data_IF_296316098593
#
_entry.id   IF_296316098593
#
_cell.length_a   1.000
_cell.length_b   1.000
_cell.length_c   1.000
_cell.angle_alpha   90.00
_cell.angle_beta   90.00
_cell.angle_gamma   90.00
#
_symmetry.space_group_name_H-M   'P 1'
#
loop_
_entity.id
_entity.type
_entity.pdbx_description
1 polymer ?
#
# COMPACT_ATOMS: atom_id res chain seq x y z
N UNK A 1 2.94 21.86 27.09
CA UNK A 1 2.70 20.92 27.06
C UNK A 1 4.00 19.45 27.93
N UNK A 2 3.81 19.45 29.24
CA UNK A 2 4.57 18.39 30.19
C UNK A 2 4.70 17.31 29.70
N UNK A 3 5.71 17.24 28.74
CA UNK A 3 6.09 15.42 28.09
C UNK A 3 6.80 15.05 29.21
N UNK A 4 6.49 13.30 29.11
CA UNK A 4 6.38 11.99 30.33
C UNK A 4 7.77 12.52 30.51
N UNK A 5 8.90 12.59 29.89
CA UNK A 5 10.17 12.63 29.79
C UNK A 5 10.67 10.81 29.49
N UNK A 6 9.69 10.25 29.23
CA UNK A 6 10.35 8.98 28.70
C UNK A 6 10.86 8.62 27.43
N UNK A 7 10.30 9.79 26.31
CA UNK A 7 10.64 9.08 24.92
C UNK A 7 12.13 8.86 24.42
N UNK A 8 13.02 9.62 25.25
CA UNK A 8 14.59 9.60 24.77
C UNK A 8 15.12 7.68 25.92
N UNK A 9 14.49 7.59 27.01
CA UNK A 9 14.99 6.67 27.59
C UNK A 9 14.10 5.65 26.36
N UNK A 10 13.33 5.65 25.97
CA UNK A 10 13.01 4.19 25.21
C UNK A 10 13.37 4.74 23.55
N UNK A 11 13.79 5.37 23.05
CA UNK A 11 14.09 5.62 21.85
C UNK A 11 16.31 5.04 22.05
N UNK A 12 16.61 5.23 23.39
CA UNK A 12 17.87 5.25 23.40
C UNK A 12 17.66 3.31 23.78
N UNK A 13 16.91 2.83 24.32
CA UNK A 13 16.97 1.07 24.62
C UNK A 13 16.95 0.63 23.09
N UNK A 14 15.92 0.87 22.57
CA UNK A 14 15.50 1.05 21.28
C UNK A 14 17.02 0.70 20.00
N UNK A 15 17.53 1.64 20.35
CA UNK A 15 18.73 2.14 19.00
C UNK A 15 19.92 0.85 20.16
N UNK A 16 20.00 1.06 21.48
CA UNK A 16 20.78 0.22 22.25
C UNK A 16 20.70 -1.60 21.49
N UNK A 17 19.35 -1.99 21.71
CA UNK A 17 19.08 -3.33 21.58
C UNK A 17 19.37 -3.68 19.64
N UNK A 18 18.91 -2.56 18.83
CA UNK A 18 19.99 -2.89 17.65
C UNK A 18 21.25 -2.67 17.28
N UNK A 19 21.58 -2.61 18.34
CA UNK A 19 23.82 -2.61 18.47
C UNK A 19 23.65 -1.12 18.15
N UNK A 20 23.47 -0.36 17.94
CA UNK A 20 23.56 1.10 17.90
C UNK A 20 23.72 2.30 18.54
N UNK A 21 24.14 3.60 18.31
CA UNK A 21 24.52 4.36 19.35
C UNK A 21 23.56 5.53 19.12
N UNK A 22 23.44 6.60 20.03
CA UNK A 22 22.36 7.95 20.35
C UNK A 22 23.42 8.70 20.64
N UNK A 23 23.70 10.13 19.97
CA UNK A 23 24.40 11.22 20.71
C UNK A 23 23.60 12.54 20.57
N UNK A 24 23.39 13.16 21.33
CA UNK A 24 22.57 14.35 21.22
C UNK A 24 23.45 15.40 21.67
N UNK A 25 23.69 16.58 20.67
CA UNK A 25 24.51 17.85 20.78
C UNK A 25 23.13 19.01 21.08
N UNK A 26 23.32 20.01 21.86
CA UNK A 26 22.53 20.63 21.95
C UNK A 26 23.53 22.18 22.56
N UNK A 27 22.91 23.03 22.01
CA UNK A 27 22.94 24.70 22.85
C UNK A 27 21.98 25.56 22.40
N UNK A 28 21.95 26.40 23.43
CA UNK A 28 21.02 27.12 24.21
C UNK A 28 20.93 28.04 22.92
N UNK A 29 19.24 28.77 22.46
CA UNK A 29 19.01 29.25 21.55
C UNK A 29 19.21 29.24 20.37
N UNK A 30 20.13 27.84 20.02
CA UNK A 30 20.64 27.24 18.48
C UNK A 30 20.19 26.28 18.29
N UNK A 31 19.60 24.88 18.83
CA UNK A 31 18.58 24.23 18.78
C UNK A 31 19.31 22.73 19.65
N UNK A 32 18.87 21.79 18.77
CA UNK A 32 19.07 20.44 19.59
C UNK A 32 19.29 19.41 18.49
N UNK A 33 20.48 18.26 18.19
CA UNK A 33 20.74 17.68 17.21
C UNK A 33 20.75 16.57 18.08
N UNK A 34 19.99 15.31 17.15
CA UNK A 34 20.40 13.88 17.49
C UNK A 34 20.98 13.28 16.24
N UNK A 35 22.16 12.37 16.59
CA UNK A 35 22.85 11.54 15.93
C UNK A 35 22.71 10.54 16.36
N UNK A 36 21.82 8.97 15.28
CA UNK A 36 21.66 7.94 15.53
C UNK A 36 22.13 7.24 14.32
N UNK A 37 23.31 6.04 14.95
CA UNK A 37 24.10 5.51 14.29
C UNK A 37 23.74 3.97 14.49
N UNK A 38 22.79 3.30 13.46
CA UNK A 38 22.49 1.72 13.55
C UNK A 38 23.39 1.09 12.70
N UNK A 39 23.93 -0.14 12.54
CA UNK A 39 24.29 -1.46 11.82
C UNK A 39 23.52 -1.82 11.45
N UNK A 40 23.14 -1.94 10.26
CA UNK A 40 22.35 -2.53 9.00
C UNK A 40 23.04 -3.72 8.79
N UNK A 41 22.60 -5.22 8.45
CA UNK A 41 23.30 -5.94 7.64
C UNK A 41 22.86 -5.44 5.91
N UNK A 42 23.70 -5.64 5.40
CA UNK A 42 23.24 -5.28 4.09
C UNK A 42 23.09 -7.07 3.27
N UNK A 43 21.66 -7.37 2.28
CA UNK A 43 21.26 -8.27 1.20
C UNK A 43 22.34 -8.11 0.54
N UNK A 44 23.50 -9.40 0.48
CA UNK A 44 23.71 -9.58 -0.61
C UNK A 44 23.12 -8.90 -1.99
N UNK A 45 23.69 -8.38 -2.73
CA UNK A 45 23.52 -7.71 -4.30
C UNK A 45 22.59 -8.90 -5.28
N UNK A 46 21.87 -10.25 -4.74
CA UNK A 46 21.55 -11.08 -5.85
C UNK A 46 20.29 -10.69 -5.63
N UNK A 47 19.60 -9.94 -5.29
CA UNK A 47 18.20 -9.29 -5.19
C UNK A 47 18.12 -8.06 -6.83
N UNK A 48 18.66 -8.62 -7.64
CA UNK A 48 18.36 -8.03 -9.01
C UNK A 48 16.64 -8.07 -8.92
N UNK A 49 15.69 -6.78 -8.40
CA UNK A 49 14.39 -6.80 -9.31
C UNK A 49 14.36 -7.03 -10.02
N UNK A 50 13.96 -8.35 -10.66
CA UNK A 50 13.86 -8.76 -11.98
C UNK A 50 12.50 -7.62 -12.47
N UNK A 51 12.85 -7.35 -13.61
CA UNK A 51 11.46 -6.25 -14.63
C UNK A 51 10.57 -7.54 -14.26
N UNK A 52 9.47 -7.07 -14.19
CA UNK A 52 8.77 -7.78 -14.58
C UNK A 52 7.97 -7.42 -16.28
N UNK A 53 7.90 -8.87 -17.04
CA UNK A 53 7.31 -8.21 -17.99
C UNK A 53 6.01 -8.30 -18.36
N UNK A 54 5.61 -8.24 -17.66
CA UNK A 54 3.72 -7.93 -17.76
C UNK A 54 3.97 -6.41 -17.35
N UNK A 55 5.01 -5.75 -16.87
CA UNK A 55 4.92 -4.39 -16.63
C UNK A 55 5.66 -3.68 -17.56
N UNK A 56 6.65 -4.25 -18.51
CA UNK A 56 7.56 -3.56 -19.19
C UNK A 56 6.75 -2.64 -20.53
N UNK A 57 7.34 -1.25 -19.98
CA UNK A 57 7.37 -0.37 -20.71
C UNK A 57 5.32 0.73 -20.77
N UNK A 58 4.80 0.20 -19.80
CA UNK A 58 3.68 0.28 -19.32
C UNK A 58 4.03 2.08 -18.50
N UNK A 59 3.11 3.09 -18.72
CA UNK A 59 3.27 3.82 -18.63
C UNK A 59 2.27 4.20 -17.07
N UNK A 60 2.87 4.95 -15.76
CA UNK A 60 2.20 5.32 -14.71
C UNK A 60 2.04 6.67 -14.36
N UNK A 61 1.26 6.90 -13.58
CA UNK A 61 1.42 8.38 -13.32
C UNK A 61 1.34 8.85 -11.87
N UNK A 62 2.48 9.17 -10.89
CA UNK A 62 2.20 9.37 -9.94
C UNK A 62 1.69 10.85 -9.20
N UNK A 63 0.95 10.75 -8.26
CA UNK A 63 0.75 12.48 -7.80
C UNK A 63 0.70 12.13 -6.32
N UNK A 64 1.50 12.96 -5.91
CA UNK A 64 1.73 12.88 -4.50
C UNK A 64 2.31 14.65 -3.69
N UNK A 65 1.67 15.22 -3.09
CA UNK A 65 2.23 16.76 -3.16
C UNK A 65 3.70 16.88 -2.16
N UNK A 66 4.25 15.47 -1.65
CA UNK A 66 5.73 15.65 -1.88
C UNK A 66 6.53 14.83 -2.15
N UNK A 67 7.22 15.76 -2.77
CA UNK A 67 8.08 15.75 -4.15
C UNK A 67 8.67 14.09 -3.63
N UNK A 68 9.56 14.42 -2.52
CA UNK A 68 10.20 13.14 -2.32
C UNK A 68 9.40 11.65 -2.26
N UNK A 69 8.64 11.80 -2.11
CA UNK A 69 7.28 10.36 -2.43
C UNK A 69 7.19 9.85 -4.09
N UNK A 70 6.92 11.29 -4.55
CA UNK A 70 6.73 10.99 -5.97
C UNK A 70 8.19 10.50 -6.65
N UNK A 71 9.09 10.91 -5.98
CA UNK A 71 10.71 10.67 -6.56
C UNK A 71 10.99 8.98 -6.44
N UNK A 72 10.86 8.83 -5.36
CA UNK A 72 11.00 7.75 -4.34
C UNK A 72 10.15 6.38 -5.36
N UNK A 73 8.56 6.79 -5.47
CA UNK A 73 7.57 5.71 -6.05
C UNK A 73 7.98 6.00 -7.51
N UNK A 74 8.29 6.30 -8.02
CA UNK A 74 8.86 6.79 -9.76
C UNK A 74 10.12 5.89 -9.87
N UNK A 75 10.85 6.13 -8.80
CA UNK A 75 12.31 4.78 -8.70
C UNK A 75 11.82 3.56 -8.96
N UNK A 76 10.75 3.74 -8.01
CA UNK A 76 10.18 1.82 -7.67
C UNK A 76 9.27 1.45 -9.06
N UNK A 77 9.08 2.44 -9.85
CA UNK A 77 8.14 1.85 -10.78
C UNK A 77 9.19 1.58 -11.80
N UNK A 78 9.91 2.63 -12.02
CA UNK A 78 11.36 2.14 -13.47
C UNK A 78 11.71 0.76 -13.00
N UNK A 79 12.11 0.55 -11.41
CA UNK A 79 12.83 -0.67 -11.38
C UNK A 79 11.90 -1.46 -11.48
N UNK A 80 11.32 -2.15 -12.06
CA UNK A 80 9.96 -3.04 -12.18
C UNK A 80 9.92 -3.00 -13.88
N UNK A 81 10.26 -2.02 -14.35
CA UNK A 81 10.16 -2.11 -15.86
C UNK A 81 8.83 -0.88 -16.49
N UNK A 82 8.17 -0.14 -15.45
CA UNK A 82 7.58 0.73 -16.29
C UNK A 82 8.62 2.02 -16.39
N UNK A 83 7.39 2.90 -17.18
CA UNK A 83 7.94 3.97 -17.44
C UNK A 83 6.67 4.93 -16.77
N UNK A 84 7.15 6.28 -16.00
CA UNK A 84 6.46 6.85 -15.11
C UNK A 84 7.08 8.29 -15.50
N UNK A 85 5.49 9.09 -14.83
CA UNK A 85 5.50 10.32 -14.56
C UNK A 85 5.27 10.82 -13.34
N UNK A 86 5.43 12.06 -12.88
CA UNK A 86 4.52 12.52 -11.49
C UNK A 86 4.16 13.74 -11.68
N UNK A 87 2.97 14.36 -11.13
CA UNK A 87 2.84 15.88 -10.57
C UNK A 87 2.23 15.66 -9.04
N UNK A 88 2.57 17.02 -8.80
CA UNK A 88 2.28 17.28 -7.46
C UNK A 88 0.93 17.92 -7.41
N UNK A 89 -0.06 18.02 -8.41
CA UNK A 89 -0.99 18.19 -8.19
C UNK A 89 -2.40 17.74 -9.11
N UNK A 90 -3.12 17.40 -8.13
CA UNK A 90 -4.49 16.39 -9.07
C UNK A 90 -5.03 17.11 -10.31
N UNK A 91 -5.14 18.32 -10.31
CA UNK A 91 -5.97 19.18 -11.38
C UNK A 91 -4.36 19.30 -12.67
N UNK A 92 -3.61 19.11 -12.29
CA UNK A 92 -2.58 18.52 -13.63
C UNK A 92 -2.83 17.72 -13.72
N UNK A 93 -2.70 16.32 -12.16
CA UNK A 93 -2.84 14.94 -13.06
C UNK A 93 -4.32 14.94 -14.14
N UNK A 94 -5.13 15.32 -13.73
CA UNK A 94 -6.18 15.31 -14.52
C UNK A 94 -6.02 16.07 -15.87
N UNK A 95 -5.08 17.28 -15.97
CA UNK A 95 -4.63 17.14 -17.50
C UNK A 95 -3.85 16.50 -18.32
N UNK A 96 -3.19 15.66 -17.40
CA UNK A 96 -2.19 15.31 -18.46
C UNK A 96 -2.15 13.82 -18.84
N UNK A 97 -3.23 13.25 -17.69
CA UNK A 97 -4.42 12.12 -18.33
C UNK A 97 -5.21 12.24 -19.76
N UNK A 98 -5.80 13.45 -20.07
CA UNK A 98 -6.50 13.58 -20.48
C UNK A 98 -5.22 14.21 -22.34
N UNK A 99 -4.40 14.88 -21.74
CA UNK A 99 -3.34 14.92 -23.43
C UNK A 99 -2.63 13.52 -23.42
N UNK A 100 -2.08 12.91 -22.53
CA UNK A 100 -1.74 11.19 -22.71
C UNK A 100 -2.60 10.51 -23.85
N UNK A 101 -3.82 10.72 -23.59
CA UNK A 101 -5.02 9.80 -24.40
C UNK A 101 -4.76 10.59 -25.81
N UNK A 102 -4.75 11.79 -25.92
CA UNK A 102 -4.80 13.03 -27.35
C UNK A 102 -3.49 12.34 -27.67
N UNK A 103 -2.75 12.00 -27.77
CA UNK A 103 -1.16 11.87 -28.19
C UNK A 103 -1.34 10.73 -28.15
N UNK A 104 -1.91 9.69 -28.01
CA UNK A 104 -2.08 8.01 -28.00
C UNK A 104 -0.79 7.46 -27.15
N UNK A 105 -0.76 8.28 -26.10
CA UNK A 105 0.71 7.14 -25.02
C UNK A 105 -0.21 7.54 -23.50
N UNK A 106 -1.09 7.06 -23.71
CA UNK A 106 -2.14 7.01 -22.16
C UNK A 106 -1.34 6.14 -21.39
N UNK A 107 -1.79 6.69 -20.06
CA UNK A 107 -1.18 5.80 -18.88
C UNK A 107 -2.08 4.56 -18.49
N UNK A 108 -1.30 3.73 -17.94
CA UNK A 108 -1.71 2.52 -17.61
C UNK A 108 -2.31 2.33 -16.48
N UNK A 109 -1.93 3.03 -15.71
CA UNK A 109 -1.59 3.03 -13.89
C UNK A 109 -1.44 4.51 -13.55
N UNK A 110 -2.86 4.66 -12.45
CA UNK A 110 -2.39 6.01 -12.01
C UNK A 110 -2.00 5.67 -10.51
N UNK A 111 -1.46 6.40 -9.56
CA UNK A 111 -1.00 6.45 -8.19
C UNK A 111 -0.93 7.78 -7.55
N UNK A 112 -2.08 7.88 -6.75
CA UNK A 112 -2.26 8.82 -6.46
C UNK A 112 -2.38 8.74 -4.65
N UNK A 113 -2.07 10.19 -4.43
CA UNK A 113 -2.00 10.48 -2.80
C UNK A 113 -3.87 10.47 -2.39
N UNK A 114 -4.19 10.19 -1.42
CA UNK A 114 -5.33 10.65 -0.83
C UNK A 114 -5.47 11.89 -0.50
N UNK A 115 -4.64 12.80 0.14
CA UNK A 115 -4.60 14.47 0.30
C UNK A 115 -3.53 15.09 -0.73
N UNK A 116 -4.45 15.57 -1.57
CA UNK A 116 -3.74 16.65 -2.41
C UNK A 116 -4.26 18.05 -1.99
N UNK A 117 -2.99 18.65 -2.03
CA UNK A 117 -3.51 20.43 -1.55
C UNK A 117 -4.71 21.21 -2.49
N UNK A 118 -5.01 20.48 -4.00
CA UNK A 118 -6.02 21.41 -4.67
C UNK A 118 -7.04 20.34 -5.20
N UNK A 119 -7.08 19.33 -4.44
CA UNK A 119 -8.66 18.74 -4.53
C UNK A 119 -8.04 17.05 -3.65
N UNK A 120 -9.17 15.94 -3.43
CA UNK A 120 -8.34 14.87 -2.79
C UNK A 120 -8.67 13.79 -3.65
N UNK A 121 -7.95 12.61 -3.81
CA UNK A 121 -7.59 11.29 -4.30
C UNK A 121 -9.18 10.87 -5.04
N UNK A 122 -10.28 10.85 -4.46
CA UNK A 122 -11.36 10.77 -4.59
C UNK A 122 -12.05 11.04 -6.03
N UNK A 123 -11.81 12.62 -5.39
CA UNK A 123 -12.46 13.50 -7.00
C UNK A 123 -10.99 13.74 -8.09
N UNK A 124 -9.99 13.69 -7.67
CA UNK A 124 -8.76 13.21 -8.88
C UNK A 124 -9.21 11.86 -9.90
N UNK A 125 -9.97 11.06 -9.07
CA UNK A 125 -10.58 9.71 -9.68
C UNK A 125 -11.33 9.88 -10.30
N UNK A 126 -12.55 10.16 -9.61
CA UNK A 126 -13.78 10.48 -10.31
C UNK A 126 -13.64 11.39 -12.27
N UNK A 127 -13.08 12.17 -11.76
CA UNK A 127 -12.23 12.86 -13.09
C UNK A 127 -11.74 12.57 -14.42
N UNK A 128 -10.97 11.56 -13.80
CA UNK A 128 -9.74 10.64 -14.45
C UNK A 128 -10.77 9.44 -15.21
N UNK A 129 -11.49 8.85 -14.64
CA UNK A 129 -13.06 7.97 -14.96
C UNK A 129 -14.02 8.47 -15.84
N UNK A 130 -13.83 10.23 -15.71
CA UNK A 130 -14.66 10.59 -16.86
C UNK A 130 -14.21 10.97 -18.33
N UNK A 131 -13.20 10.81 -17.95
CA UNK A 131 -11.84 10.36 -19.42
C UNK A 131 -11.55 9.05 -20.01
N UNK A 132 -11.12 7.92 -19.28
CA UNK A 132 -10.89 6.92 -19.00
C UNK A 132 -11.52 6.19 -18.74
N UNK A 133 -12.03 4.86 -18.68
CA UNK A 133 -12.98 4.08 -17.40
C UNK A 133 -12.52 3.29 -17.02
N UNK A 134 -11.06 2.47 -17.48
CA UNK A 134 -10.48 1.21 -17.15
C UNK A 134 -9.17 1.21 -16.69
N UNK A 135 -8.79 2.11 -16.38
CA UNK A 135 -6.98 2.24 -15.94
C UNK A 135 -7.13 2.41 -14.60
N UNK A 136 -6.18 1.38 -14.13
CA UNK A 136 -6.20 1.07 -12.37
C UNK A 136 -5.87 2.34 -11.92
N UNK A 137 -5.90 2.55 -11.00
CA UNK A 137 -6.42 3.61 -10.17
C UNK A 137 -6.23 3.25 -8.52
N UNK A 138 -4.50 3.56 -7.79
CA UNK A 138 -4.13 2.93 -6.56
C UNK A 138 -4.27 4.31 -5.56
N UNK A 139 -4.62 4.75 -4.59
CA UNK A 139 -5.05 5.36 -3.46
C UNK A 139 -3.91 4.89 -2.56
N UNK A 140 -2.61 6.21 -2.53
CA UNK A 140 -1.74 5.81 -1.19
C UNK A 140 -2.74 6.61 -0.31
N UNK A 141 -2.38 6.01 1.11
CA UNK A 141 -2.53 6.53 2.58
C UNK A 141 -1.79 6.24 3.51
N UNK A 142 -2.08 7.00 4.46
CA UNK A 142 -1.23 7.21 5.28
C UNK A 142 -2.37 6.67 6.56
N UNK A 143 -3.19 6.11 6.57
CA UNK A 143 -4.55 6.71 7.31
C UNK A 143 -5.32 5.00 7.18
N UNK A 144 -5.92 3.84 8.11
CA UNK A 144 -7.09 3.16 8.16
C UNK A 144 -7.96 4.09 6.90
N UNK A 145 -8.63 2.94 5.47
CA UNK A 145 -9.32 3.64 4.48
C UNK A 145 -10.73 3.13 4.58
N UNK A 146 -10.79 2.24 5.98
CA UNK A 146 -12.31 2.19 6.15
C UNK A 146 -13.49 2.69 5.82
N UNK A 147 -13.49 4.11 6.28
CA UNK A 147 -14.12 4.82 6.87
C UNK A 147 -14.96 5.70 4.95
N UNK A 148 -13.70 5.21 4.30
CA UNK A 148 -13.54 6.22 2.73
C UNK A 148 -13.73 5.27 1.79
N UNK A 149 -13.60 3.74 2.09
CA UNK A 149 -13.87 2.44 1.16
C UNK A 149 -14.66 2.43 0.25
N UNK A 150 -16.05 2.48 0.49
CA UNK A 150 -17.25 2.68 -0.45
C UNK A 150 -17.20 3.96 -0.94
N UNK A 151 -16.71 5.16 -0.49
CA UNK A 151 -17.00 6.18 -1.59
C UNK A 151 -15.57 6.31 -2.49
N UNK A 152 -14.68 5.21 -2.07
CA UNK A 152 -13.55 5.74 -3.26
C UNK A 152 -13.97 4.59 -4.27
N UNK A 153 -14.31 3.07 -3.67
CA UNK A 153 -14.90 2.41 -4.56
C UNK A 153 -16.21 2.38 -5.75
N UNK A 154 -16.91 3.42 -5.60
CA UNK A 154 -17.99 3.92 -6.24
C UNK A 154 -16.92 5.28 -6.87
N UNK A 155 -16.28 5.78 -6.42
CA UNK A 155 -15.42 6.41 -7.46
C UNK A 155 -14.72 6.23 -8.72
N UNK A 156 -14.41 4.67 -8.49
CA UNK A 156 -13.66 3.68 -9.78
C UNK A 156 -12.41 3.60 -8.82
N UNK A 157 -12.02 3.56 -7.81
CA UNK A 157 -10.73 3.55 -6.92
C UNK A 157 -10.66 1.54 -7.47
N UNK A 158 -9.00 1.84 -7.76
CA UNK A 158 -8.97 -0.24 -8.17
C UNK A 158 -8.41 -0.49 -6.77
N UNK A 159 -7.71 -0.09 -5.99
CA UNK A 159 -6.57 -0.74 -5.26
C UNK A 159 -6.20 0.41 -4.10
N UNK A 160 -5.96 0.25 -2.98
CA UNK A 160 -5.12 1.11 -1.88
C UNK A 160 -3.80 0.29 -1.58
N UNK A 161 -2.87 1.32 -1.22
CA UNK A 161 -1.72 0.69 -0.50
C UNK A 161 -1.37 2.00 0.04
N UNK A 162 -0.91 1.22 1.43
CA UNK A 162 -0.88 2.34 2.42
C UNK A 162 0.71 2.82 2.88
N UNK A 163 1.12 4.17 3.41
CA UNK A 163 2.08 4.76 3.64
C UNK A 163 2.62 4.37 5.06
N UNK A 164 3.96 4.08 5.20
CA UNK A 164 5.86 3.98 3.94
C UNK A 164 4.81 2.73 3.20
N UNK A 165 5.26 3.19 1.88
CA UNK A 165 5.74 2.59 0.29
C UNK A 165 6.65 1.61 0.61
N UNK A 166 6.28 0.69 0.83
CA UNK A 166 7.87 -0.79 0.07
C UNK A 166 7.42 -1.01 -1.05
N UNK A 167 8.62 -1.27 -2.00
CA UNK A 167 8.44 -2.15 -3.10
C UNK A 167 7.87 -3.08 -3.37
N UNK A 168 7.83 -4.23 -2.19
CA UNK A 168 6.83 -5.29 -2.41
C UNK A 168 5.38 -4.85 -2.31
N UNK A 169 4.80 -3.92 -1.85
CA UNK A 169 3.36 -3.41 -1.78
C UNK A 169 3.00 -2.81 -3.12
N UNK A 170 3.83 -1.80 -3.80
CA UNK A 170 3.68 -1.20 -4.82
C UNK A 170 3.16 -2.87 -6.36
N UNK A 171 4.29 -3.06 -5.95
CA UNK A 171 4.42 -4.37 -6.97
C UNK A 171 3.39 -5.43 -6.88
N UNK A 172 2.81 -5.88 -5.79
CA UNK A 172 1.38 -6.60 -5.28
C UNK A 172 0.26 -6.06 -5.79
N UNK A 173 0.24 -4.81 -5.47
CA UNK A 173 -0.83 -3.20 -5.75
C UNK A 173 -1.11 -3.39 -7.39
N UNK A 174 -0.31 -3.22 -8.27
CA UNK A 174 0.28 -2.99 -9.58
C UNK A 174 -0.05 -4.10 -10.48
N UNK A 175 0.69 -5.53 -9.83
CA UNK A 175 0.02 -6.67 -10.03
C UNK A 175 -1.75 -7.63 -10.47
N UNK A 176 -1.74 -6.84 -8.82
CA UNK A 176 -3.48 -6.86 -8.56
C UNK A 176 -4.63 -6.34 -9.55
N UNK A 177 -3.97 -4.93 -9.68
CA UNK A 177 -4.95 -4.14 -10.25
C UNK A 177 -5.42 -4.47 -11.78
N UNK A 178 -3.29 -4.41 -12.30
CA UNK A 178 -3.01 -4.89 -13.54
C UNK A 178 -4.09 -6.24 -13.93
N UNK A 179 -3.75 -7.11 -13.24
CA UNK A 179 -4.55 -8.10 -13.60
C UNK A 179 -5.99 -8.44 -13.74
N UNK A 180 -6.34 -7.75 -12.96
CA UNK A 180 -7.53 -7.91 -13.03
C UNK A 180 -8.50 -7.11 -14.01
N UNK A 181 -7.71 -6.24 -14.22
CA UNK A 181 -7.87 -5.67 -16.01
C UNK A 181 -7.83 -6.94 -16.98
N UNK A 182 -6.92 -7.56 -17.15
CA UNK A 182 -7.09 -8.83 -18.33
C UNK A 182 -7.93 -9.61 -18.05
N UNK A 183 -8.14 -9.90 -16.83
CA UNK A 183 -9.01 -10.85 -16.19
C UNK A 183 -10.67 -10.74 -16.84
N UNK A 184 -11.19 -9.27 -16.73
CA UNK A 184 -12.42 -8.83 -16.74
C UNK A 184 -12.51 -8.53 -18.53
N UNK A 185 -11.26 -8.68 -19.18
CA UNK A 185 -11.28 -8.78 -21.08
C UNK A 185 -11.61 -10.49 -21.40
N UNK A 186 -11.24 -11.19 -20.27
CA UNK A 186 -11.56 -12.61 -20.75
C UNK A 186 -12.48 -13.50 -20.13
N UNK A 187 -12.81 -13.11 -18.83
CA UNK A 187 -13.92 -13.77 -17.76
C UNK A 187 -15.27 -12.60 -17.41
N UNK A 188 -16.49 -13.50 -17.68
CA UNK A 188 -17.50 -12.62 -16.91
C UNK A 188 -16.94 -12.71 -15.35
N UNK A 189 -16.86 -12.26 -14.40
CA UNK A 189 -16.60 -12.17 -12.98
C UNK A 189 -17.32 -12.70 -12.54
N UNK A 190 -17.29 -14.14 -11.91
CA UNK A 190 -19.02 -14.87 -10.91
C UNK A 190 -18.42 -13.41 -9.58
N UNK A 191 -19.59 -13.34 -9.38
CA UNK A 191 -19.80 -11.95 -8.18
C UNK A 191 -19.00 -12.98 -6.84
N UNK A 192 -18.11 -12.16 -5.97
CA UNK A 192 -18.16 -12.84 -4.61
C UNK A 192 -18.70 -13.43 -3.61
N UNK A 193 -20.46 -13.35 -3.99
CA UNK A 193 -21.26 -14.02 -3.43
C UNK A 193 -21.98 -15.77 -4.03
N UNK A 194 -20.97 -16.34 -4.81
CA UNK A 194 -20.72 -17.63 -4.94
C UNK A 194 -19.72 -18.37 -4.75
N UNK A 195 -18.63 -17.89 -3.74
CA UNK A 195 -18.22 -18.57 -3.24
C UNK A 195 -18.54 -19.14 -1.99
N UNK A 196 -18.89 -20.69 -2.45
CA UNK A 196 -19.47 -21.47 -1.45
C UNK A 196 -18.37 -22.54 -0.85
N UNK A 197 -18.01 -21.91 0.65
CA UNK A 197 -16.95 -22.64 1.29
C UNK A 197 -17.10 -23.63 2.13
N UNK A 198 -18.93 -23.97 2.15
CA UNK A 198 -19.55 -25.43 2.85
C UNK A 198 -18.36 -26.54 3.02
N UNK A 199 -18.36 -26.73 4.87
CA UNK A 199 -17.57 -28.12 4.54
C UNK A 199 -15.68 -27.98 4.23
N UNK A 200 -15.27 -27.13 3.85
CA UNK A 200 -13.65 -26.68 3.76
C UNK A 200 -13.75 -26.44 5.27
N UNK A 201 -12.42 -26.76 5.87
CA UNK A 201 -11.54 -27.19 7.09
C UNK A 201 -11.14 -25.67 7.22
N UNK A 202 -10.68 -24.83 8.37
CA UNK A 202 -9.29 -23.82 8.39
C UNK A 202 -9.47 -23.88 10.00
N UNK A 203 -7.77 -24.09 10.42
CA UNK A 203 -7.33 -23.85 11.23
C UNK A 203 -7.34 -21.89 11.90
N UNK A 204 -7.78 -21.45 12.46
CA UNK A 204 -7.61 -20.59 13.22
C UNK A 204 -6.13 -20.23 14.17
N UNK A 205 -5.77 -19.98 14.41
CA UNK A 205 -4.89 -19.27 15.53
C UNK A 205 -4.69 -18.06 15.92
N UNK A 206 -5.47 -17.95 17.35
CA UNK A 206 -5.78 -16.37 17.75
C UNK A 206 -5.69 -16.40 19.47
N UNK A 207 -4.43 -15.91 19.87
CA UNK A 207 -4.25 -16.15 21.47
C UNK A 207 -5.14 -14.85 22.49
N UNK A 208 -6.44 -14.53 21.77
CA UNK A 208 -7.09 -13.77 22.50
C UNK A 208 -8.42 -14.29 22.07
N UNK A 209 -9.11 -14.47 23.22
CA UNK A 209 -10.27 -15.53 22.99
C UNK A 209 -11.72 -14.91 22.96
N UNK A 210 -11.45 -13.13 22.45
CA UNK A 210 -12.75 -12.37 21.86
C UNK A 210 -12.60 -12.12 20.54
N UNK A 211 -10.87 -12.17 19.83
CA UNK A 211 -10.60 -11.56 18.86
C UNK A 211 -10.79 -13.35 17.98
N UNK A 212 -10.69 -14.57 19.04
CA UNK A 212 -11.42 -15.54 18.54
C UNK A 212 -12.49 -15.90 17.83
N UNK A 213 -12.95 -15.51 19.05
CA UNK A 213 -14.78 -16.06 19.32
C UNK A 213 -15.49 -15.48 17.60
N UNK A 214 -15.00 -13.70 17.32
CA UNK A 214 -15.21 -13.13 16.18
C UNK A 214 -14.92 -13.70 15.60
N UNK A 215 -13.59 -14.01 14.71
CA UNK A 215 -12.79 -14.56 13.70
C UNK A 215 -13.76 -16.04 13.68
N UNK A 216 -13.95 -16.52 14.53
CA UNK A 216 -15.01 -18.25 14.26
C UNK A 216 -16.01 -17.71 13.55
N UNK A 217 -17.05 -16.57 14.23
CA UNK A 217 -18.26 -16.40 13.80
C UNK A 217 -18.60 -16.18 12.50
N UNK A 218 -17.56 -15.13 11.96
CA UNK A 218 -17.44 -14.37 10.27
C UNK A 218 -17.38 -15.60 9.56
N UNK A 219 -15.90 -16.49 9.95
CA UNK A 219 -15.61 -17.15 9.08
C UNK A 219 -17.14 -19.28 8.95
N UNK A 220 -17.76 -19.05 10.03
CA UNK A 220 -18.23 -19.63 10.05
C UNK A 220 -20.32 -19.08 9.13
N UNK A 221 -20.27 -17.98 9.00
CA UNK A 221 -21.09 -17.46 8.30
C UNK A 221 -20.88 -17.42 6.53
N UNK A 222 -19.81 -17.70 6.20
CA UNK A 222 -18.96 -18.07 4.86
C UNK A 222 -18.91 -19.76 4.64
N UNK A 223 -19.59 -20.63 5.62
CA UNK A 223 -19.48 -21.86 5.78
C UNK A 223 -18.59 -22.62 5.86
N UNK A 224 -17.60 -22.11 6.67
CA UNK A 224 -16.03 -22.94 7.20
C UNK A 224 -16.26 -23.61 7.92
N UNK A 225 -15.95 -24.57 8.07
CA UNK A 225 -15.42 -25.58 9.63
C UNK A 225 -14.65 -25.45 10.09
N UNK A 226 -14.69 -24.59 11.20
CA UNK A 226 -13.14 -23.42 11.84
C UNK A 226 -13.20 -24.40 13.26
N UNK A 227 -11.68 -25.16 13.52
CA UNK A 227 -11.08 -25.14 14.07
C UNK A 227 -10.17 -24.17 14.64
N UNK A 228 -9.89 -24.18 16.21
CA UNK A 228 -8.96 -23.39 16.73
C UNK A 228 -8.05 -23.83 17.28
N UNK A 229 -6.86 -22.74 17.82
CA UNK A 229 -5.45 -23.34 18.39
C UNK A 229 -4.76 -21.55 18.93
N UNK A 230 -4.94 -21.87 20.49
CA UNK A 230 -4.32 -20.36 21.54
C UNK A 230 -2.83 -19.95 20.54
N UNK A 231 -2.36 -21.00 19.91
CA UNK A 231 -0.89 -20.63 19.99
C UNK A 231 -0.19 -21.07 18.55
N UNK A 232 1.04 -21.47 18.28
CA UNK A 232 1.64 -21.79 17.33
C UNK A 232 2.13 -23.36 17.79
N UNK A 233 2.24 -24.00 19.24
CA UNK A 233 2.60 -25.17 19.03
C UNK A 233 1.07 -25.78 19.35
N UNK A 234 0.07 -25.46 19.45
CA UNK A 234 -1.11 -26.31 19.44
C UNK A 234 -1.42 -26.17 17.86
N UNK A 235 -1.61 -25.01 17.41
CA UNK A 235 -1.57 -25.26 15.76
C UNK A 235 -0.58 -26.18 15.20
N UNK A 236 0.71 -26.52 15.76
CA UNK A 236 1.27 -27.75 14.86
C UNK A 236 0.83 -29.24 15.26
N UNK A 237 0.29 -29.35 16.18
CA UNK A 237 -0.24 -30.44 16.96
C UNK A 237 -1.62 -30.57 16.22
N UNK A 238 -2.22 -29.92 16.00
CA UNK A 238 -3.63 -29.84 15.03
C UNK A 238 -3.18 -29.85 13.52
N UNK A 239 -2.55 -29.92 12.88
CA UNK A 239 -2.07 -30.24 11.75
C UNK A 239 -2.09 -31.55 11.81
#
# INVERSE_FOLDING_TARGET
TQGTGLGMAITKNIVDMMGGTIEVQTEQDKGTEFIVRLPFRTQPEHHRIEKISELEGLKALVVDDDFNTCDSVTKMLVKVGMRSEWTVSGKEAVLRARQSMELGDAFHAYIIDWRLPDMNGIEVTRQIRSLDDNTPIIILTAYDWSDIETEARTAGVTAFCAKPLFMSDIRETLMAAIGQKQAQAEDKILPAADLDFRGRRILLVEDNELNSEIAVEILKEYGFLVDTAENGAEAVEKI
#
